data_IF_566991359505
#
_entry.id   IF_566991359505
#
_cell.length_a   1.000
_cell.length_b   1.000
_cell.length_c   1.000
_cell.angle_alpha   90.00
_cell.angle_beta   90.00
_cell.angle_gamma   90.00
#
_symmetry.space_group_name_H-M   'P 1'
#
loop_
_entity.id
_entity.type
_entity.pdbx_description
1 polymer ?
#
# COMPACT_ATOMS: atom_id res chain seq x y z
N UNK A 1 12.39 8.03 17.77
CA UNK A 1 11.14 7.20 17.46
C UNK A 1 11.48 5.95 17.40
N UNK A 2 10.36 5.26 17.59
CA UNK A 2 9.99 3.79 18.02
C UNK A 2 11.14 3.00 16.75
N UNK A 3 11.28 1.83 17.50
CA UNK A 3 12.09 0.47 16.76
C UNK A 3 11.34 -0.44 16.05
N UNK A 4 9.65 -0.30 16.70
CA UNK A 4 8.37 -1.89 16.14
C UNK A 4 7.90 -0.20 15.08
N UNK A 5 7.57 -0.76 13.77
CA UNK A 5 6.94 -0.45 13.04
C UNK A 5 5.62 -1.01 12.90
N UNK A 6 4.76 -1.36 14.26
CA UNK A 6 3.91 -1.86 14.36
C UNK A 6 3.42 -0.66 15.31
N UNK A 7 3.80 -0.22 16.40
CA UNK A 7 3.49 0.60 16.95
C UNK A 7 2.47 2.04 17.16
N UNK A 8 2.95 2.65 15.50
CA UNK A 8 2.57 3.86 15.23
C UNK A 8 1.11 3.53 14.59
N UNK A 9 1.06 2.34 14.65
CA UNK A 9 -0.60 1.38 13.61
C UNK A 9 -1.23 0.74 14.51
N UNK A 10 -0.80 0.45 15.89
CA UNK A 10 -1.29 -0.16 16.69
C UNK A 10 -2.97 0.27 16.49
N UNK A 11 -3.71 1.31 16.96
CA UNK A 11 -4.54 1.95 16.88
C UNK A 11 -5.42 1.76 16.23
N UNK A 12 -5.13 1.32 14.44
CA UNK A 12 -5.75 1.20 13.42
C UNK A 12 -5.99 -0.73 13.61
N UNK A 13 -4.83 -1.34 14.05
CA UNK A 13 -5.07 -2.35 14.41
C UNK A 13 -6.32 -3.20 15.40
N UNK A 14 -6.29 -2.12 16.53
CA UNK A 14 -7.19 -2.51 17.32
C UNK A 14 -8.97 -2.50 16.70
N UNK A 15 -8.61 -1.51 15.67
CA UNK A 15 -10.36 -1.48 15.39
C UNK A 15 -10.59 -2.77 14.06
N UNK A 16 -11.59 -2.95 14.15
CA UNK A 16 -12.39 -3.82 13.70
C UNK A 16 -12.37 -3.29 11.64
N UNK A 17 -12.28 -2.55 11.46
CA UNK A 17 -11.69 -2.54 10.22
C UNK A 17 -10.59 -1.66 10.04
N UNK A 18 -9.30 -2.02 10.08
CA UNK A 18 -8.33 -1.36 10.23
C UNK A 18 -8.10 -0.33 8.75
N UNK A 19 -8.20 -0.65 7.51
CA UNK A 19 -8.01 -0.45 6.35
C UNK A 19 -8.94 1.32 6.45
N UNK A 20 -10.34 1.01 7.29
CA UNK A 20 -11.14 2.38 6.77
C UNK A 20 -10.72 3.63 7.34
N UNK A 21 -10.22 4.12 8.29
CA UNK A 21 -9.03 5.32 8.37
C UNK A 21 -8.76 6.05 6.97
N UNK A 22 -8.07 4.80 6.35
CA UNK A 22 -6.85 5.30 5.19
C UNK A 22 -8.30 5.99 4.09
N UNK A 23 -9.31 4.59 3.88
CA UNK A 23 -10.17 5.00 2.59
C UNK A 23 -10.44 6.44 3.28
N UNK A 24 -11.11 6.76 4.59
CA UNK A 24 -11.23 8.02 4.54
C UNK A 24 -10.19 9.35 4.78
N UNK A 25 -8.60 9.22 4.68
CA UNK A 25 -7.95 9.79 4.56
C UNK A 25 -8.01 10.06 2.57
N UNK A 26 -8.23 9.06 2.30
CA UNK A 26 -7.87 9.19 0.44
C UNK A 26 -9.47 9.96 0.28
N UNK A 27 -10.78 9.69 1.00
CA UNK A 27 -11.71 10.41 0.93
C UNK A 27 -11.64 11.79 0.93
N UNK A 28 -11.18 12.29 1.84
CA UNK A 28 -10.50 13.76 2.20
C UNK A 28 -9.59 14.05 1.26
N UNK A 29 -8.59 13.41 0.61
CA UNK A 29 -7.70 14.07 -0.40
C UNK A 29 -8.80 14.51 -1.65
N UNK A 30 -9.58 13.64 -1.72
CA UNK A 30 -10.30 13.60 -3.08
C UNK A 30 -11.44 14.89 -2.79
N UNK A 31 -11.87 15.19 -1.92
CA UNK A 31 -12.61 16.27 -1.44
C UNK A 31 -11.96 17.62 -1.71
N UNK A 32 -10.32 18.08 -1.05
CA UNK A 32 -9.36 18.70 -0.90
C UNK A 32 -8.89 19.53 -2.85
N UNK A 33 -8.82 17.93 -3.31
CA UNK A 33 -8.86 18.37 -4.79
C UNK A 33 -10.30 18.66 -5.72
N UNK A 34 -10.98 18.41 -5.27
CA UNK A 34 -11.94 19.17 -5.47
C UNK A 34 -13.02 20.47 -5.52
N UNK A 35 -12.28 20.71 -3.95
CA UNK A 35 -12.53 22.16 -3.96
C UNK A 35 -11.55 23.07 -4.32
N UNK A 36 -10.29 22.75 -4.94
CA UNK A 36 -9.51 23.22 -5.71
C UNK A 36 -9.68 23.88 -6.94
N UNK A 37 -8.78 25.16 -7.32
CA UNK A 37 -9.38 25.28 -8.31
C UNK A 37 -9.00 24.43 -9.76
N UNK A 38 -9.52 24.09 -10.64
CA UNK A 38 -9.47 23.10 -11.63
C UNK A 38 -8.49 23.71 -12.19
N UNK A 39 -7.52 22.17 -12.86
CA UNK A 39 -6.05 22.17 -13.51
C UNK A 39 -4.89 23.23 -12.63
N UNK A 40 -4.93 23.30 -11.49
CA UNK A 40 -3.30 24.16 -10.40
C UNK A 40 -3.51 22.70 -9.96
N UNK A 41 -2.23 23.47 -9.58
CA UNK A 41 -1.44 22.63 -8.45
C UNK A 41 -2.12 22.02 -7.16
N UNK A 42 -2.31 22.32 -6.71
CA UNK A 42 -3.53 22.09 -4.99
C UNK A 42 -4.03 20.87 -5.81
N UNK A 43 -5.36 20.85 -6.75
CA UNK A 43 -5.55 19.95 -7.48
C UNK A 43 -4.65 18.90 -7.40
N UNK A 44 -3.47 19.22 -8.21
CA UNK A 44 -2.75 17.76 -8.96
C UNK A 44 -1.85 17.03 -7.52
N UNK A 45 -1.56 18.08 -7.32
CA UNK A 45 -0.65 17.44 -5.17
C UNK A 45 -1.81 16.55 -4.74
N UNK A 46 -3.13 16.99 -4.21
CA UNK A 46 -3.94 16.19 -3.69
C UNK A 46 -4.28 14.82 -4.59
N UNK A 47 -4.46 14.64 -6.14
CA UNK A 47 -4.97 13.84 -6.55
C UNK A 47 -3.62 12.94 -6.57
N UNK A 48 -2.25 13.44 -6.53
CA UNK A 48 -0.99 12.36 -6.30
C UNK A 48 -0.74 11.66 -5.08
N UNK A 49 -1.38 12.67 -3.88
CA UNK A 49 -1.48 11.95 -2.31
C UNK A 49 -2.70 10.80 -2.57
N UNK A 50 -3.50 11.14 -2.75
CA UNK A 50 -4.60 10.21 -2.85
C UNK A 50 -4.24 8.87 -3.44
N UNK A 51 -3.89 8.98 -4.88
CA UNK A 51 -3.02 7.93 -5.38
C UNK A 51 -1.98 7.36 -4.55
N UNK A 52 -1.13 7.99 -3.92
CA UNK A 52 0.11 7.55 -3.35
C UNK A 52 -0.36 6.57 -2.09
N UNK A 53 -1.39 7.11 -1.62
CA UNK A 53 -1.91 6.36 -0.32
C UNK A 53 -3.36 5.07 -0.86
N UNK A 54 -3.58 5.48 -1.98
CA UNK A 54 -4.16 3.91 -2.97
C UNK A 54 -3.12 3.10 -3.33
N UNK A 55 -1.87 3.02 -3.76
CA UNK A 55 -1.07 2.33 -3.85
C UNK A 55 -0.62 1.81 -2.97
N UNK A 56 -0.27 2.38 -1.96
CA UNK A 56 0.66 1.98 -0.62
C UNK A 56 -0.73 0.46 -0.26
N UNK A 57 -1.85 0.84 -0.12
CA UNK A 57 -2.66 0.09 0.30
C UNK A 57 -2.72 -0.84 -0.50
N UNK A 58 -3.29 -1.14 -2.13
CA UNK A 58 -3.31 -2.14 -3.14
C UNK A 58 -2.27 -2.79 -3.55
N UNK A 59 -1.04 -1.93 -3.69
CA UNK A 59 0.30 -3.04 -3.95
C UNK A 59 0.95 -2.20 -3.02
N UNK A 60 1.31 -2.50 -2.12
CA UNK A 60 2.23 -2.49 -0.91
C UNK A 60 3.71 -2.49 -0.63
N UNK A 61 3.97 -1.37 -2.01
CA UNK A 61 5.65 -2.06 -2.36
C UNK A 61 6.48 -0.90 -1.52
N UNK A 62 7.58 -1.54 -0.97
CA UNK A 62 8.86 -0.69 -0.15
C UNK A 62 8.98 1.10 -0.93
N UNK A 63 9.41 1.71 -0.29
CA UNK A 63 9.28 2.93 -0.77
C UNK A 63 10.38 3.45 -1.59
N UNK A 64 11.76 2.36 -1.85
CA UNK A 64 12.64 2.64 -3.21
C UNK A 64 11.79 2.30 -4.23
N UNK A 65 11.22 1.14 -4.07
CA UNK A 65 10.15 0.93 -5.74
C UNK A 65 9.15 1.75 -5.57
N UNK A 66 8.38 2.66 -4.85
CA UNK A 66 7.42 3.54 -5.46
C UNK A 66 8.05 4.69 -5.80
N UNK A 67 9.21 5.06 -5.37
CA UNK A 67 9.84 6.58 -5.68
C UNK A 67 10.66 6.22 -7.25
N UNK A 68 10.59 4.98 -7.66
CA UNK A 68 11.26 4.57 -9.21
C UNK A 68 10.12 4.61 -10.22
N UNK A 69 8.75 4.23 -9.75
CA UNK A 69 7.86 4.28 -10.44
C UNK A 69 8.10 5.09 -11.36
N UNK A 70 8.02 4.81 -12.77
CA UNK A 70 7.78 5.94 -13.69
C UNK A 70 6.42 5.73 -14.96
N UNK A 71 5.89 6.56 -15.65
CA UNK A 71 4.75 6.57 -16.37
C UNK A 71 5.59 7.43 -17.34
N UNK A 72 5.15 6.77 -18.77
CA UNK A 72 6.19 7.30 -20.32
C UNK A 72 4.45 7.28 -21.22
N UNK A 73 4.17 7.83 -21.72
CA UNK A 73 3.36 7.96 -22.89
C UNK A 73 2.89 6.42 -23.91
N UNK A 74 4.30 5.99 -24.32
CA UNK A 74 4.53 5.19 -25.18
C UNK A 74 4.82 3.46 -24.24
N UNK A 75 3.87 3.64 -23.28
CA UNK A 75 3.81 2.33 -22.34
C UNK A 75 5.31 1.50 -22.21
N UNK A 76 6.28 2.00 -22.00
CA UNK A 76 7.52 1.58 -21.50
C UNK A 76 8.18 2.20 -20.84
N UNK A 77 7.32 2.99 -19.56
CA UNK A 77 7.30 2.75 -18.27
C UNK A 77 6.87 1.84 -17.62
N UNK A 78 7.65 1.76 -16.21
CA UNK A 78 6.57 0.51 -15.05
C UNK A 78 5.95 0.94 -14.75
N UNK A 79 4.57 1.86 -15.04
CA UNK A 79 3.23 1.75 -15.07
C UNK A 79 2.81 2.49 -16.10
N UNK A 80 1.82 1.37 -16.54
CA UNK A 80 1.71 1.50 -17.97
C UNK A 80 0.13 0.82 -17.91
N UNK A 81 -0.81 1.06 -19.37
CA UNK A 81 -2.17 0.72 -19.59
C UNK A 81 -2.13 -0.52 -20.24
N UNK A 82 -2.43 -1.60 -19.90
CA UNK A 82 -2.36 -2.99 -21.15
C UNK A 82 -3.10 -2.51 -22.18
N UNK A 83 -3.64 -3.52 -22.99
CA UNK A 83 -4.34 -3.56 -23.97
C UNK A 83 -5.97 -3.86 -23.62
N UNK A 84 -6.05 -4.37 -22.75
CA UNK A 84 -7.26 -4.37 -21.67
C UNK A 84 -7.85 -3.55 -20.91
N UNK A 85 -6.88 -2.37 -21.38
CA UNK A 85 -7.03 -0.86 -20.59
C UNK A 85 -7.24 -1.04 -18.74
N UNK A 86 -6.39 -2.00 -18.68
CA UNK A 86 -6.11 -2.26 -17.20
C UNK A 86 -4.75 -1.38 -16.85
N UNK A 87 -4.44 -0.68 -15.60
CA UNK A 87 -3.38 -0.33 -15.69
C UNK A 87 -2.81 -1.93 -14.55
N UNK A 88 -1.20 -1.40 -14.81
CA UNK A 88 0.01 -2.57 -14.12
C UNK A 88 1.21 -1.89 -14.06
N UNK A 89 1.68 -2.36 -13.09
CA UNK A 89 3.16 -2.14 -12.35
C UNK A 89 4.11 -3.15 -12.58
N UNK A 90 5.41 -2.86 -13.45
CA UNK A 90 5.98 -3.65 -14.02
C UNK A 90 7.71 -3.62 -13.83
N UNK A 91 8.28 -4.33 -13.06
CA UNK A 91 9.65 -3.99 -12.25
C UNK A 91 10.08 -4.96 -12.58
N UNK A 92 11.70 -5.19 -12.75
CA UNK A 92 12.46 -6.27 -12.71
C UNK A 92 12.53 -7.15 -11.19
N UNK A 93 12.41 -7.95 -10.91
CA UNK A 93 12.71 -8.86 -9.63
C UNK A 93 13.79 -8.13 -9.16
N UNK A 94 15.03 -8.08 -9.77
CA UNK A 94 16.37 -7.63 -9.04
C UNK A 94 15.82 -6.55 -8.19
N UNK A 95 14.97 -5.73 -8.67
CA UNK A 95 14.78 -4.30 -7.85
C UNK A 95 14.23 -4.50 -6.75
N UNK A 96 13.97 -5.46 -5.60
CA UNK A 96 13.19 -6.28 -4.63
C UNK A 96 14.76 -6.25 -3.89
N UNK A 97 14.51 -6.05 -2.66
CA UNK A 97 15.58 -6.35 -1.87
C UNK A 97 15.99 -7.85 -2.20
N UNK A 98 14.96 -9.07 -1.73
CA UNK A 98 15.06 -10.13 -2.29
C UNK A 98 14.63 -11.29 -3.82
N UNK A 99 14.93 -10.40 -4.79
CA UNK A 99 14.45 -10.86 -5.97
C UNK A 99 15.44 -11.63 -7.03
N UNK A 100 16.75 -11.51 -5.83
CA UNK A 100 17.49 -12.18 -6.83
C UNK A 100 17.51 -13.93 -7.18
N UNK A 101 16.38 -14.47 -6.83
CA UNK A 101 16.19 -16.34 -6.83
C UNK A 101 15.10 -16.39 -7.85
N UNK A 102 14.96 -16.55 -9.13
CA UNK A 102 13.99 -17.14 -10.02
C UNK A 102 14.69 -17.37 -11.71
N UNK A 103 13.51 -18.19 -11.96
CA UNK A 103 13.53 -18.53 -13.68
C UNK A 103 13.43 -17.44 -14.56
N UNK A 104 12.98 -17.01 -15.68
CA UNK A 104 13.03 -15.95 -17.00
C UNK A 104 11.82 -15.83 -16.23
N UNK A 105 10.69 -16.38 -16.15
CA UNK A 105 8.85 -15.68 -15.95
C UNK A 105 9.09 -15.19 -14.85
N UNK A 106 9.77 -15.94 -13.63
CA UNK A 106 10.20 -15.26 -12.68
C UNK A 106 11.07 -13.81 -12.38
N UNK A 107 11.69 -13.42 -13.41
CA UNK A 107 12.15 -12.92 -13.20
C UNK A 107 11.55 -10.90 -13.08
N UNK A 108 10.04 -10.84 -13.57
CA UNK A 108 9.60 -9.96 -13.89
C UNK A 108 8.34 -10.17 -12.90
N UNK A 109 7.89 -8.72 -12.31
CA UNK A 109 6.71 -8.58 -11.12
C UNK A 109 5.99 -7.37 -12.63
N UNK A 110 4.92 -8.15 -12.85
CA UNK A 110 3.99 -7.59 -14.07
C UNK A 110 2.74 -8.05 -13.05
N UNK A 111 2.10 -7.14 -12.17
CA UNK A 111 0.80 -6.92 -11.55
C UNK A 111 -0.34 -6.00 -12.11
N UNK A 112 -1.47 -6.05 -11.74
CA UNK A 112 -2.22 -5.15 -12.21
C UNK A 112 -2.09 -4.23 -10.53
N UNK A 113 -2.46 -2.99 -11.27
CA UNK A 113 -3.19 -1.98 -10.31
C UNK A 113 -4.52 -2.55 -9.64
N UNK A 114 -5.12 -1.97 -8.06
CA UNK A 114 -6.69 -2.87 -7.94
C UNK A 114 -7.54 -1.36 -9.00
N UNK A 115 -8.25 -2.08 -9.59
CA UNK A 115 -9.40 -1.75 -10.61
C UNK A 115 -10.09 -0.20 -9.97
N UNK A 116 -10.26 -0.05 -9.02
CA UNK A 116 -10.88 1.12 -7.97
C UNK A 116 -10.06 2.04 -8.44
N UNK A 117 -8.47 2.12 -8.18
CA UNK A 117 -7.56 3.14 -8.97
C UNK A 117 -7.12 3.18 -10.47
N UNK A 118 -7.93 2.52 -11.39
CA UNK A 118 -8.04 2.84 -12.50
C UNK A 118 -7.88 4.68 -13.04
N UNK A 119 -9.67 4.98 -12.72
CA UNK A 119 -9.78 6.77 -13.16
C UNK A 119 -9.15 7.33 -12.41
N UNK A 120 -8.81 7.28 -11.38
CA UNK A 120 -7.35 7.81 -10.06
C UNK A 120 -6.17 7.62 -11.38
N UNK A 121 -6.01 6.82 -11.27
CA UNK A 121 -4.34 6.82 -11.79
C UNK A 121 -4.72 7.09 -13.63
N UNK A 122 -5.74 6.74 -14.48
CA UNK A 122 -5.39 7.40 -15.39
C UNK A 122 -5.62 9.06 -15.28
N UNK A 123 -6.50 9.73 -14.93
CA UNK A 123 -6.50 11.32 -14.58
C UNK A 123 -5.15 12.09 -13.76
N UNK A 124 -4.71 11.22 -13.39
CA UNK A 124 -3.51 11.40 -12.91
C UNK A 124 -2.27 11.13 -13.65
N UNK A 125 -2.17 10.25 -14.36
CA UNK A 125 -1.00 10.16 -15.29
C UNK A 125 -1.05 11.22 -16.18
N UNK A 126 -2.48 11.62 -17.35
CA UNK A 126 -2.97 12.19 -18.13
C UNK A 126 -2.64 13.30 -17.65
N UNK A 127 -3.52 14.32 -16.76
CA UNK A 127 -3.67 15.31 -16.59
C UNK A 127 -3.56 15.95 -15.36
N UNK A 128 -2.78 15.22 -14.45
CA UNK A 128 -2.50 15.94 -12.87
C UNK A 128 -0.81 15.78 -13.07
N UNK A 129 -0.02 14.59 -12.97
CA UNK A 129 0.85 14.62 -13.62
C UNK A 129 1.80 15.53 -14.32
N UNK A 130 1.34 15.76 -15.41
CA UNK A 130 1.95 16.73 -16.19
C UNK A 130 2.06 18.53 -15.67
N UNK A 131 1.08 18.83 -14.67
CA UNK A 131 0.94 19.96 -14.02
C UNK A 131 2.41 19.77 -13.21
N UNK A 132 2.48 18.97 -12.51
CA UNK A 132 3.49 18.54 -11.31
C UNK A 132 4.88 18.69 -12.23
N UNK A 133 4.94 18.09 -13.78
CA UNK A 133 6.17 17.58 -14.21
C UNK A 133 6.67 19.30 -14.51
N UNK A 134 5.38 20.15 -15.48
CA UNK A 134 5.89 20.73 -15.93
C UNK A 134 6.77 20.96 -16.68
N UNK A 135 8.43 21.90 -16.79
CA UNK A 135 9.79 21.76 -17.88
C UNK A 135 10.55 20.68 -17.09
N UNK A 136 10.24 19.76 -16.07
CA UNK A 136 11.39 18.99 -15.43
C UNK A 136 11.50 17.37 -16.66
N UNK A 137 10.61 17.49 -17.21
CA UNK A 137 10.71 15.94 -17.59
C UNK A 137 11.02 14.54 -17.22
N UNK A 138 11.38 14.92 -16.19
CA UNK A 138 11.25 14.00 -15.01
C UNK A 138 9.83 12.70 -15.46
N UNK A 139 10.68 11.09 -15.59
CA UNK A 139 9.19 10.23 -16.13
C UNK A 139 8.81 9.51 -14.91
N UNK A 140 9.10 9.74 -13.73
CA UNK A 140 8.93 9.15 -12.34
C UNK A 140 7.80 9.32 -11.75
N UNK A 141 6.63 8.88 -11.71
CA UNK A 141 5.19 8.68 -11.57
C UNK A 141 4.91 10.17 -10.25
N UNK A 142 5.47 9.46 -8.97
CA UNK A 142 5.17 10.99 -8.14
C UNK A 142 6.35 11.78 -7.92
N UNK A 143 5.97 13.04 -8.35
CA UNK A 143 6.87 14.29 -8.31
C UNK A 143 6.00 14.71 -6.86
N UNK A 144 7.11 16.01 -6.51
CA UNK A 144 7.11 17.05 -5.68
C UNK A 144 5.97 17.89 -6.38
N UNK A 145 5.73 19.17 -5.76
CA UNK A 145 5.16 20.14 -6.30
C UNK A 145 6.28 20.96 -7.31
N UNK A 146 7.89 20.40 -7.07
CA UNK A 146 8.64 21.49 -8.13
C UNK A 146 8.93 20.88 -9.10
N UNK A 147 7.92 19.96 -9.02
CA UNK A 147 8.17 18.84 -10.65
C UNK A 147 9.70 17.79 -10.81
N UNK A 148 10.43 17.57 -9.63
CA UNK A 148 11.25 16.61 -8.92
C UNK A 148 10.41 15.44 -8.31
N UNK A 149 10.95 14.15 -8.45
CA UNK A 149 11.46 12.75 -7.97
C UNK A 149 10.92 13.19 -6.37
N UNK A 150 9.70 12.57 -5.94
CA UNK A 150 9.40 12.94 -4.65
C UNK A 150 10.28 12.04 -3.49
N UNK A 151 11.32 12.15 -3.35
CA UNK A 151 12.23 11.47 -2.47
C UNK A 151 12.62 11.56 -1.60
N UNK A 152 11.43 12.59 -0.53
CA UNK A 152 10.81 12.93 0.20
C UNK A 152 9.56 12.21 1.05
N UNK A 153 9.04 11.04 -0.30
CA UNK A 153 8.09 10.23 0.01
C UNK A 153 7.43 9.91 1.57
N UNK A 154 8.67 9.24 2.32
CA UNK A 154 8.36 9.07 3.64
C UNK A 154 7.84 9.92 4.51
N UNK A 155 8.47 11.45 4.26
CA UNK A 155 7.88 12.29 5.32
C UNK A 155 6.56 13.05 4.99
N UNK A 156 6.28 12.84 3.61
CA UNK A 156 5.03 13.44 2.92
C UNK A 156 3.83 12.42 3.28
N UNK A 157 4.18 11.04 3.36
CA UNK A 157 2.97 9.89 4.24
C UNK A 157 3.02 9.84 5.66
N UNK A 158 4.06 10.27 6.01
CA UNK A 158 3.95 10.35 7.63
C UNK A 158 3.31 11.85 7.77
N UNK A 159 3.16 12.82 7.37
CA UNK A 159 2.29 14.21 7.24
C UNK A 159 1.06 14.29 6.98
N UNK A 160 0.74 13.22 6.07
CA UNK A 160 -0.41 12.78 5.23
C UNK A 160 -0.99 12.01 6.89
N UNK A 161 -1.22 11.11 6.47
CA UNK A 161 -1.42 10.14 7.85
C UNK A 161 -1.47 10.66 9.27
N UNK A 162 -0.99 11.84 9.95
CA UNK A 162 -0.99 12.50 10.59
C UNK A 162 -2.30 13.29 10.87
N UNK A 163 -1.97 14.15 9.52
CA UNK A 163 -3.18 15.04 9.63
C UNK A 163 -4.78 14.70 8.98
N UNK A 164 -4.57 13.77 8.74
CA UNK A 164 -5.82 13.14 8.37
C UNK A 164 -6.39 11.66 8.56
N UNK A 165 -5.57 11.01 9.19
CA UNK A 165 -6.03 9.96 10.22
C UNK A 165 -6.29 10.54 11.33
N UNK A 166 -7.15 10.67 12.21
CA UNK A 166 -7.72 10.86 13.71
C UNK A 166 -7.12 9.97 14.24
N UNK A 167 -6.10 10.30 15.67
CA UNK A 167 -6.30 10.06 16.39
C UNK A 167 -4.35 9.29 15.95
N UNK A 168 -4.00 9.42 14.65
CA UNK A 168 -2.51 9.42 14.37
C UNK A 168 -1.51 10.10 14.80
N UNK A 169 -0.74 9.53 15.30
CA UNK A 169 0.85 10.56 15.32
C UNK A 169 1.88 10.51 14.05
N UNK A 170 1.23 9.65 12.87
CA UNK A 170 1.78 9.69 11.53
C UNK A 170 2.88 8.70 11.61
N UNK A 171 2.81 7.97 10.42
CA UNK A 171 3.08 7.07 9.92
C UNK A 171 3.69 6.76 8.58
N UNK A 172 4.57 6.10 8.30
CA UNK A 172 5.53 5.81 6.69
C UNK A 172 4.76 4.91 6.10
N UNK A 173 5.44 4.77 4.47
CA UNK A 173 5.13 4.13 3.56
C UNK A 173 5.26 2.35 4.37
N UNK A 174 6.29 2.35 5.31
CA UNK A 174 6.77 0.95 5.60
C UNK A 174 5.51 0.28 6.89
N UNK A 175 4.73 0.84 6.97
CA UNK A 175 4.00 0.69 8.17
C UNK A 175 2.84 0.29 7.65
N UNK A 176 2.38 0.60 6.52
CA UNK A 176 1.17 0.23 5.51
C UNK A 176 1.39 -1.42 5.14
N UNK A 177 2.71 -1.93 5.05
CA UNK A 177 3.15 -3.01 4.71
C UNK A 177 2.29 -3.84 6.54
N UNK A 178 2.54 -3.33 7.40
CA UNK A 178 2.02 -3.66 8.33
C UNK A 178 0.56 -4.06 8.24
N UNK A 179 -0.06 -3.04 8.58
CA UNK A 179 -1.37 -2.43 8.09
C UNK A 179 -2.00 -3.58 7.66
N UNK A 180 -1.72 -3.70 5.92
CA UNK A 180 -1.95 -4.19 4.87
C UNK A 180 -2.01 -6.08 5.57
N UNK A 181 -0.98 -6.67 5.74
CA UNK A 181 -0.25 -7.97 6.02
C UNK A 181 -1.31 -8.64 7.37
N UNK A 182 -1.54 -7.66 8.77
CA UNK A 182 -2.07 -8.00 9.71
C UNK A 182 -3.70 -7.86 9.26
N UNK A 183 -4.33 -7.03 9.04
CA UNK A 183 -5.43 -7.24 8.46
C UNK A 183 -5.95 -8.21 7.25
N UNK A 184 -4.97 -9.02 6.82
CA UNK A 184 -5.12 -9.80 5.80
C UNK A 184 -5.40 -10.98 6.73
N UNK A 185 -3.97 -11.39 7.72
CA UNK A 185 -3.78 -12.54 8.15
C UNK A 185 -5.04 -12.66 9.59
N UNK A 186 -5.20 -11.35 10.39
CA UNK A 186 -6.54 -11.78 11.03
C UNK A 186 -7.79 -12.16 10.33
N UNK A 187 -7.95 -12.04 8.43
CA UNK A 187 -9.52 -12.37 8.50
C UNK A 187 -9.20 -13.71 7.80
N UNK A 188 -7.89 -14.11 7.38
CA UNK A 188 -7.70 -15.39 6.39
C UNK A 188 -5.92 -16.07 7.62
N UNK A 189 -6.71 -16.52 8.66
CA UNK A 189 -5.37 -16.86 9.61
C UNK A 189 -4.61 -18.02 9.37
N UNK A 190 -3.19 -17.68 8.79
CA UNK A 190 -2.84 -18.61 8.48
C UNK A 190 -1.89 -18.60 7.24
N UNK A 191 -2.55 -18.03 6.48
CA UNK A 191 -2.23 -17.54 4.95
C UNK A 191 -0.76 -16.79 4.67
N UNK A 192 0.17 -16.98 5.65
CA UNK A 192 1.06 -16.66 5.44
C UNK A 192 2.09 -16.04 3.61
N UNK A 193 1.57 -17.21 2.56
CA UNK A 193 1.71 -17.31 1.72
C UNK A 193 1.46 -16.37 0.88
N UNK A 194 0.04 -16.02 0.66
CA UNK A 194 -0.40 -15.07 0.34
C UNK A 194 0.10 -13.22 0.76
N UNK A 195 0.69 -13.12 2.18
CA UNK A 195 0.99 -12.04 2.45
C UNK A 195 2.63 -11.81 1.95
N UNK A 196 3.64 -13.28 1.77
CA UNK A 196 4.91 -13.22 0.96
C UNK A 196 5.17 -12.69 -0.39
N UNK A 197 3.53 -13.27 -1.13
CA UNK A 197 3.70 -12.77 -2.51
C UNK A 197 3.28 -11.39 -2.58
N UNK A 198 1.97 -11.09 -1.59
CA UNK A 198 1.41 -9.21 -1.80
C UNK A 198 2.77 -8.20 -1.45
N UNK A 199 3.61 -8.82 -0.66
CA UNK A 199 4.53 -8.06 0.45
C UNK A 199 6.45 -8.22 -1.04
N UNK A 200 5.79 -8.94 -1.67
CA UNK A 200 7.16 -8.96 -2.39
C UNK A 200 8.36 -9.77 -1.13
N UNK A 201 7.54 -10.23 -0.11
CA UNK A 201 9.04 -10.99 0.74
C UNK A 201 9.57 -12.25 0.81
N UNK A 202 10.22 -13.15 1.77
CA UNK A 202 9.93 -14.07 1.30
C UNK A 202 9.29 -15.06 2.45
N UNK A 203 9.23 -16.01 2.36
CA UNK A 203 7.91 -16.69 4.02
C UNK A 203 8.47 -16.79 5.19
N UNK A 204 10.19 -17.27 5.03
CA UNK A 204 10.50 -17.03 6.41
C UNK A 204 10.85 -15.45 7.26
N UNK A 205 10.57 -14.39 6.27
CA UNK A 205 10.14 -12.81 6.88
C UNK A 205 9.05 -12.83 7.51
N UNK A 206 7.81 -13.64 6.76
CA UNK A 206 6.70 -12.84 6.91
C UNK A 206 6.51 -13.84 8.03
N UNK A 207 6.76 -14.99 8.25
CA UNK A 207 6.67 -15.93 9.45
C UNK A 207 7.03 -15.52 10.85
N UNK A 208 8.26 -14.90 10.45
CA UNK A 208 9.40 -14.38 11.42
C UNK A 208 8.55 -13.12 11.97
N UNK A 209 8.19 -12.42 11.09
CA UNK A 209 7.44 -10.99 11.46
C UNK A 209 5.65 -11.24 11.96
N UNK A 210 5.27 -12.19 11.74
CA UNK A 210 3.44 -12.08 12.12
C UNK A 210 3.05 -14.06 12.34
N UNK A 211 4.18 -14.39 13.02
CA UNK A 211 3.72 -15.71 13.46
C UNK A 211 3.19 -16.03 14.83
N UNK A 212 2.99 -14.52 15.74
CA UNK A 212 2.42 -14.44 16.93
C UNK A 212 1.17 -14.46 16.65
N UNK A 213 0.83 -14.02 16.07
CA UNK A 213 -0.75 -14.03 15.19
C UNK A 213 -1.49 -15.36 15.37
N UNK A 214 -0.53 -16.32 14.80
CA UNK A 214 -0.93 -17.45 14.80
C UNK A 214 -0.98 -18.08 16.45
N UNK A 215 -0.67 -17.80 17.17
CA UNK A 215 -0.98 -18.39 18.40
C UNK A 215 -1.76 -17.96 19.04
N UNK A 216 -2.73 -16.58 19.25
CA UNK A 216 -4.21 -16.55 19.44
C UNK A 216 -4.73 -17.63 18.75
N UNK A 217 -4.73 -17.41 17.40
CA UNK A 217 -5.90 -18.38 16.12
C UNK A 217 -5.28 -19.34 16.83
N UNK A 218 -4.51 -20.04 17.08
CA UNK A 218 -4.17 -21.96 17.67
C UNK A 218 -5.12 -22.33 18.35
N UNK A 219 -5.03 -21.00 19.63
CA UNK A 219 -5.84 -21.24 20.56
C UNK A 219 -7.30 -21.26 20.79
N UNK A 220 -7.22 -20.11 19.95
CA UNK A 220 -8.76 -19.79 19.71
C UNK A 220 -9.63 -21.22 19.08
N UNK A 221 -9.18 -21.26 18.19
CA UNK A 221 -9.60 -22.97 17.27
C UNK A 221 -9.57 -23.96 18.04
N UNK A 222 -8.60 -24.32 19.23
CA UNK A 222 -8.27 -25.09 20.31
C UNK A 222 -9.88 -25.22 20.98
N UNK A 223 -9.68 -23.91 21.70
CA UNK A 223 -10.90 -23.34 22.44
C UNK A 223 -12.35 -23.39 21.84
N UNK A 224 -12.20 -23.40 20.54
CA UNK A 224 -13.62 -24.01 19.96
C UNK A 224 -14.08 -25.01 19.50
N UNK A 225 -13.18 -25.87 19.47
CA UNK A 225 -12.94 -27.55 19.16
C UNK A 225 -13.50 -28.02 20.43
N UNK A 226 -12.85 -27.70 21.64
CA UNK A 226 -12.88 -27.83 23.04
C UNK A 226 -14.36 -27.71 23.63
N UNK A 227 -14.84 -26.49 23.16
CA UNK A 227 -16.51 -26.02 23.76
C UNK A 227 -17.03 -27.21 22.83
N UNK A 228 -17.02 -27.64 22.06
CA UNK A 228 -18.24 -28.93 21.08
C UNK A 228 -17.88 -30.09 21.84
N UNK A 229 -16.71 -30.01 22.02
CA UNK A 229 -16.55 -31.49 22.97
C UNK A 229 -16.42 -31.26 25.06
N UNK A 230 -16.88 -30.62 25.17
CA UNK A 230 -17.40 -30.57 26.50
C UNK A 230 -18.60 -30.72 26.98
N UNK A 231 -18.40 -31.63 27.80
CA UNK A 231 -19.59 -32.79 28.63
C UNK A 231 -20.49 -31.43 29.06
N UNK A 232 -21.68 -31.90 29.16
CA UNK A 232 -22.36 -30.96 29.67
C UNK A 232 -22.31 -30.53 31.27
N UNK A 233 -21.57 -31.13 32.13
CA UNK A 233 -21.61 -30.81 33.62
C UNK A 233 -20.38 -29.47 33.45
N UNK A 234 -19.69 -29.34 32.37
CA UNK A 234 -18.85 -27.86 32.23
C UNK A 234 -19.24 -27.19 31.25
N UNK A 235 -20.51 -27.64 30.50
CA UNK A 235 -21.13 -26.12 30.03
C UNK A 235 -22.16 -25.21 30.56
N UNK A 236 -21.49 -24.19 30.91
CA UNK A 236 -21.81 -22.90 32.14
C UNK A 236 -23.18 -22.11 30.92
#
# INVERSE_FOLDING_TARGET
>A
MSRDPVQPIQFLLDQANPLAPVFEAMRRLRDIGNAASKGSLEEAVARRDELLLGLLLSNPLRRKNLIELTVRPDNSGTVYQSSANEWRIRLQRATFKNGKKGTQESRTYDVRVAIWLNELLTDYARHFRPLLAGASGHDNLFLSRCGTPLNDMTHRVLELTKHLISGSGGFGPHAFRHLVASDWLRRNPGDFLTVAELLNDTLEVVLSSYAHLKQDDALTRHSNQLNELLPDYLRK
#
